data_IF_880549172753
#
_entry.id   IF_880549172753
#
_cell.length_a   1.000
_cell.length_b   1.000
_cell.length_c   1.000
_cell.angle_alpha   90.00
_cell.angle_beta   90.00
_cell.angle_gamma   90.00
#
_symmetry.space_group_name_H-M   'P 1'
#
loop_
_entity.id
_entity.type
_entity.pdbx_description
1 polymer ?
#
# COMPACT_ATOMS: atom_id res chain seq x y z
N UNK A 1 9.61 -8.29 19.77
CA UNK A 1 8.07 -7.32 19.64
C UNK A 1 9.23 -5.90 19.38
N UNK A 2 10.57 -5.61 19.96
CA UNK A 2 11.55 -4.95 19.74
C UNK A 2 11.89 -4.32 18.24
N UNK A 3 12.00 -5.06 17.36
CA UNK A 3 12.02 -5.09 16.18
C UNK A 3 11.48 -4.45 15.04
N UNK A 4 9.81 -4.56 15.28
CA UNK A 4 8.17 -4.18 14.84
C UNK A 4 8.40 -2.68 15.64
N UNK A 5 8.50 -2.75 16.82
CA UNK A 5 9.04 -1.53 17.35
C UNK A 5 9.97 -0.17 16.93
N UNK A 6 11.15 -0.87 16.57
CA UNK A 6 12.17 -0.55 15.62
C UNK A 6 11.79 -0.34 13.96
N UNK A 7 10.97 -1.24 13.79
CA UNK A 7 10.55 -1.03 12.50
C UNK A 7 9.84 -0.06 12.08
N UNK A 8 8.69 0.43 13.46
CA UNK A 8 7.80 1.36 12.91
C UNK A 8 8.45 2.66 13.52
N UNK A 9 9.37 2.83 14.37
CA UNK A 9 10.33 4.16 14.68
C UNK A 9 11.06 4.32 13.72
N UNK A 10 11.71 3.48 13.29
CA UNK A 10 13.44 4.06 12.41
C UNK A 10 12.69 3.75 10.81
N UNK A 11 11.57 2.67 10.85
CA UNK A 11 11.43 2.96 9.09
C UNK A 11 10.09 2.81 8.78
N UNK A 12 8.51 2.59 9.36
CA UNK A 12 7.57 3.21 9.15
C UNK A 12 7.21 2.23 8.14
N UNK A 13 7.55 0.96 7.65
CA UNK A 13 7.56 0.04 6.50
C UNK A 13 8.13 -1.40 7.17
N UNK A 14 7.74 -2.29 7.35
CA UNK A 14 8.27 -3.73 6.95
C UNK A 14 7.55 -4.54 6.07
N UNK A 15 7.99 -5.59 6.11
CA UNK A 15 7.44 -6.79 5.56
C UNK A 15 6.42 -7.91 6.70
N UNK A 16 5.77 -8.33 6.56
CA UNK A 16 4.93 -9.41 7.81
C UNK A 16 5.01 -10.51 6.90
N UNK A 17 5.79 -11.56 7.56
CA UNK A 17 5.89 -13.58 7.48
C UNK A 17 4.83 -13.71 8.07
N UNK A 18 4.31 -15.22 7.57
CA UNK A 18 3.09 -15.86 8.43
C UNK A 18 2.29 -15.44 9.12
N UNK A 19 1.47 -14.22 8.17
CA UNK A 19 0.12 -14.01 8.98
C UNK A 19 -0.70 -14.62 9.17
N UNK A 20 -0.65 -15.91 8.34
CA UNK A 20 -1.95 -16.84 8.52
C UNK A 20 -2.92 -16.83 7.45
N UNK A 21 -3.12 -15.66 6.32
CA UNK A 21 -3.68 -15.49 5.09
C UNK A 21 -2.97 -16.84 4.07
N UNK A 22 -3.97 -17.91 3.31
CA UNK A 22 -3.68 -18.72 2.95
C UNK A 22 -3.08 -18.31 1.53
N UNK A 23 -1.44 -18.74 0.84
CA UNK A 23 -1.21 -18.62 -0.21
C UNK A 23 -2.14 -18.75 -1.41
N UNK A 24 -3.27 -20.08 -1.10
CA UNK A 24 -4.10 -20.19 -2.27
C UNK A 24 -5.19 -18.96 -2.33
N UNK A 25 -5.51 -18.36 -1.23
CA UNK A 25 -6.79 -17.11 -1.90
C UNK A 25 -5.10 -16.29 -2.50
N UNK A 26 -4.04 -16.21 -1.58
CA UNK A 26 -3.33 -15.01 -1.89
C UNK A 26 -2.91 -14.99 -4.18
N UNK A 27 -2.43 -15.97 -4.28
CA UNK A 27 -1.99 -16.34 -5.62
C UNK A 27 -3.65 -16.04 -6.12
N UNK A 28 -4.72 -16.68 -5.51
CA UNK A 28 -5.94 -16.29 -6.77
C UNK A 28 -6.39 -15.05 -6.96
N UNK A 29 -5.76 -13.86 -5.72
CA UNK A 29 -6.05 -12.69 -5.29
C UNK A 29 -5.29 -12.13 -6.78
N UNK A 30 -4.10 -12.68 -6.64
CA UNK A 30 -3.19 -12.11 -7.79
C UNK A 30 -3.92 -12.09 -9.09
N UNK A 31 -3.73 -13.73 -9.15
CA UNK A 31 -4.50 -14.29 -10.50
C UNK A 31 -5.56 -13.04 -11.08
N UNK A 32 -6.57 -13.07 -10.20
CA UNK A 32 -8.07 -12.73 -10.69
C UNK A 32 -8.12 -10.96 -11.09
N UNK A 33 -6.96 -10.41 -9.96
CA UNK A 33 -6.48 -8.94 -10.12
C UNK A 33 -6.30 -8.48 -11.56
N UNK A 34 -4.95 -9.68 -12.02
CA UNK A 34 -4.03 -9.24 -13.11
C UNK A 34 -4.80 -9.56 -14.19
N UNK A 35 -5.97 -10.34 -14.39
CA UNK A 35 -6.79 -11.31 -15.48
C UNK A 35 -7.74 -9.84 -15.50
N UNK A 36 -7.95 -9.03 -14.81
CA UNK A 36 -9.24 -8.24 -14.43
C UNK A 36 -8.16 -6.88 -15.41
N UNK A 37 -7.01 -6.25 -14.87
CA UNK A 37 -6.21 -5.22 -15.45
C UNK A 37 -6.15 -5.36 -16.71
N UNK A 38 -6.23 -6.82 -17.29
CA UNK A 38 -5.76 -7.49 -18.70
C UNK A 38 -6.88 -7.04 -19.89
N UNK A 39 -8.24 -7.65 -19.26
CA UNK A 39 -9.29 -7.30 -19.75
C UNK A 39 -9.78 -6.34 -20.10
N UNK A 40 -10.37 -5.25 -18.71
CA UNK A 40 -10.97 -4.54 -18.94
C UNK A 40 -9.85 -2.71 -18.54
N UNK A 41 -8.83 -2.90 -18.09
CA UNK A 41 -8.09 -1.69 -18.04
C UNK A 41 -6.96 -1.45 -18.59
N UNK A 42 -6.77 -2.39 -19.46
CA UNK A 42 -5.47 -2.19 -20.41
C UNK A 42 -5.67 -1.20 -21.61
N UNK A 43 -7.10 -1.19 -22.14
CA UNK A 43 -7.29 -0.54 -23.41
C UNK A 43 -7.55 1.40 -23.02
N UNK A 44 -7.89 1.46 -21.52
CA UNK A 44 -8.42 2.47 -20.90
C UNK A 44 -6.50 3.23 -20.86
N UNK A 45 -5.97 2.31 -20.23
CA UNK A 45 -4.51 2.97 -19.85
C UNK A 45 -3.72 3.24 -20.66
N UNK A 46 -4.05 2.40 -22.09
CA UNK A 46 -3.05 2.64 -23.31
C UNK A 46 -3.42 4.28 -24.12
N UNK A 47 -4.84 4.42 -24.10
CA UNK A 47 -5.10 5.76 -24.22
C UNK A 47 -4.60 6.88 -23.31
N UNK A 48 -4.81 6.51 -21.87
CA UNK A 48 -4.34 7.85 -20.43
C UNK A 48 -2.52 7.81 -21.15
N UNK A 49 -1.87 6.53 -21.15
CA UNK A 49 -0.28 6.60 -21.66
C UNK A 49 -0.08 7.34 -23.27
N UNK A 50 -1.04 7.27 -24.01
CA UNK A 50 -0.58 7.75 -25.28
C UNK A 50 -0.75 9.00 -25.24
N UNK A 51 -1.80 9.38 -24.53
CA UNK A 51 -2.00 11.16 -23.95
C UNK A 51 -1.41 11.80 -23.34
N UNK A 52 -0.70 10.87 -22.59
CA UNK A 52 0.28 11.65 -21.19
C UNK A 52 2.02 12.05 -21.97
N UNK A 53 2.25 10.74 -22.63
CA UNK A 53 3.38 10.82 -23.35
C UNK A 53 3.55 11.73 -24.81
N UNK A 54 2.33 11.91 -25.09
CA UNK A 54 2.22 13.30 -26.33
C UNK A 54 2.16 14.69 -25.52
N UNK A 55 1.73 14.80 -24.88
CA UNK A 55 1.46 16.28 -24.06
C UNK A 55 3.40 16.11 -23.08
N UNK A 56 3.67 15.07 -22.79
CA UNK A 56 5.37 15.87 -21.86
C UNK A 56 6.26 15.88 -23.17
N UNK A 57 6.19 15.11 -24.56
CA UNK A 57 6.96 15.06 -25.60
C UNK A 57 6.78 16.38 -26.08
N UNK A 58 5.89 17.22 -26.10
CA UNK A 58 5.34 19.00 -26.44
C UNK A 58 5.65 19.69 -25.02
N UNK A 59 6.22 19.45 -24.42
CA UNK A 59 6.91 20.35 -22.99
C UNK A 59 6.07 20.44 -22.08
N UNK A 60 4.62 19.49 -21.97
CA UNK A 60 3.54 19.75 -20.59
C UNK A 60 4.53 19.27 -19.58
N UNK A 61 4.29 20.29 -18.21
CA UNK A 61 4.64 18.79 -17.25
C UNK A 61 3.55 18.24 -17.13
N UNK A 62 4.08 17.14 -17.14
CA UNK A 62 3.78 15.89 -17.11
C UNK A 62 3.90 15.16 -14.97
N UNK A 63 4.15 15.75 -14.47
CA UNK A 63 4.52 16.10 -12.96
C UNK A 63 2.93 15.83 -12.69
N UNK A 64 2.48 16.14 -12.40
CA UNK A 64 0.79 16.35 -12.12
C UNK A 64 -0.06 14.87 -11.80
N UNK A 65 0.71 14.08 -12.99
CA UNK A 65 -0.17 12.66 -13.05
C UNK A 65 0.96 11.17 -12.40
N UNK A 66 -0.24 10.48 -12.41
CA UNK A 66 0.61 9.10 -11.98
C UNK A 66 0.56 8.39 -12.67
N UNK A 67 1.31 7.37 -13.30
CA UNK A 67 1.18 6.51 -14.16
C UNK A 67 0.78 5.03 -13.46
N UNK A 68 -0.79 4.99 -13.66
CA UNK A 68 -1.25 4.01 -12.66
C UNK A 68 -2.39 3.79 -13.40
N UNK A 69 -2.55 2.21 -13.63
CA UNK A 69 -4.39 2.28 -13.27
C UNK A 69 -4.62 1.52 -11.89
N UNK A 70 -5.81 1.82 -11.37
CA UNK A 70 -6.34 1.99 -10.29
C UNK A 70 -7.52 2.39 -10.10
N UNK A 71 -8.50 0.88 -9.00
CA UNK A 71 -9.70 1.31 -8.49
C UNK A 71 -10.12 0.93 -7.50
N UNK A 72 -10.55 1.36 -6.45
CA UNK A 72 -11.14 1.64 -5.02
C UNK A 72 -12.27 0.36 -4.92
N UNK A 73 -12.42 -0.58 -3.83
CA UNK A 73 -13.07 -1.23 -3.28
C UNK A 73 -13.10 -0.74 -1.87
N UNK A 74 -14.66 -0.22 -1.50
CA UNK A 74 -15.16 -0.23 -0.15
C UNK A 74 -15.30 -1.26 0.34
N UNK A 75 -15.37 -1.46 1.51
CA UNK A 75 -16.08 -2.71 2.02
C UNK A 75 -16.15 -1.89 3.18
N UNK A 76 -15.91 -1.49 4.24
CA UNK A 76 -16.48 -0.68 5.26
C UNK A 76 -16.68 1.16 5.02
N UNK A 77 -18.00 1.86 5.86
CA UNK A 77 -19.02 1.09 6.32
C UNK A 77 -20.04 0.55 5.46
N UNK A 78 -20.15 0.81 4.25
CA UNK A 78 -21.09 0.12 3.04
C UNK A 78 -19.98 -0.29 1.98
N UNK A 79 -20.41 -1.53 1.31
CA UNK A 79 -19.65 -2.07 0.64
C UNK A 79 -19.89 -1.49 -0.71
N UNK A 80 -19.22 -1.31 -2.07
CA UNK A 80 -19.39 -0.74 -3.22
C UNK A 80 -19.07 -2.13 -4.16
N UNK A 81 -18.83 -3.20 -3.70
CA UNK A 81 -18.29 -4.42 -4.08
C UNK A 81 -19.21 -4.88 -5.37
N UNK A 82 -20.09 -4.62 -5.10
CA UNK A 82 -21.92 -5.41 -5.86
C UNK A 82 -22.18 -4.18 -7.36
N UNK A 83 -21.49 -3.12 -6.86
CA UNK A 83 -21.76 -1.54 -7.55
C UNK A 83 -20.39 -1.44 -9.28
N UNK A 84 -19.73 -2.70 -9.15
CA UNK A 84 -18.50 -2.45 -9.36
C UNK A 84 -18.97 -3.24 -10.85
N UNK A 85 -19.31 -2.43 -12.29
CA UNK A 85 -19.47 -3.44 -13.01
C UNK A 85 -18.70 -4.53 -13.58
N UNK A 86 -17.83 -4.19 -13.67
CA UNK A 86 -16.67 -4.93 -14.48
C UNK A 86 -16.04 -5.81 -13.91
N UNK A 87 -16.07 -6.20 -12.47
CA UNK A 87 -15.99 -7.38 -11.58
C UNK A 87 -16.75 -8.18 -11.83
N UNK A 88 -16.79 -9.66 -12.29
CA UNK A 88 -17.56 -10.92 -12.35
C UNK A 88 -17.80 -11.57 -10.66
N UNK A 89 -18.84 -12.06 -10.85
CA UNK A 89 -19.11 -12.97 -9.67
C UNK A 89 -18.15 -13.61 -8.52
N UNK A 90 -16.86 -14.05 -9.47
CA UNK A 90 -15.75 -14.73 -9.01
C UNK A 90 -15.01 -13.77 -8.03
N UNK A 91 -14.65 -12.96 -9.19
CA UNK A 91 -13.88 -11.61 -8.67
C UNK A 91 -14.53 -11.09 -7.49
N UNK A 92 -15.61 -10.65 -7.21
CA UNK A 92 -16.02 -10.29 -6.11
C UNK A 92 -16.10 -10.97 -4.73
N UNK A 93 -16.30 -12.52 -4.95
CA UNK A 93 -16.41 -13.67 -3.66
C UNK A 93 -14.89 -13.54 -3.44
N UNK A 94 -14.04 -13.27 -4.04
CA UNK A 94 -12.46 -13.55 -3.89
C UNK A 94 -11.68 -12.57 -3.07
N UNK A 95 -12.72 -11.32 -3.61
CA UNK A 95 -11.98 -9.89 -2.78
C UNK A 95 -12.81 -10.09 -1.40
N UNK A 96 -14.11 -10.36 -1.39
CA UNK A 96 -14.68 -10.29 -0.31
C UNK A 96 -14.01 -11.36 1.37
N UNK A 97 -13.48 -12.61 0.51
CA UNK A 97 -12.70 -13.49 1.17
C UNK A 97 -11.20 -12.76 2.02
N UNK A 98 -10.46 -12.38 0.74
CA UNK A 98 -9.95 -11.81 1.48
C UNK A 98 -9.72 -10.65 2.08
N UNK A 99 -10.63 -9.26 1.91
CA UNK A 99 -10.98 -8.17 2.70
C UNK A 99 -11.13 -8.62 4.24
N UNK A 100 -11.64 -9.55 4.26
CA UNK A 100 -12.47 -10.26 5.73
C UNK A 100 -11.18 -10.94 6.54
N UNK A 101 -9.69 -11.32 5.44
CA UNK A 101 -8.93 -11.97 6.61
C UNK A 101 -7.67 -10.69 6.58
N UNK A 102 -7.58 -9.61 5.32
CA UNK A 102 -6.93 -8.34 5.85
C UNK A 102 -7.82 -7.78 6.99
N UNK A 103 -8.95 -7.58 7.32
CA UNK A 103 -9.53 -6.79 8.37
C UNK A 103 -8.59 -7.80 9.79
N UNK A 104 -9.15 -8.83 9.69
CA UNK A 104 -8.62 -9.92 11.00
C UNK A 104 -7.16 -9.38 11.05
N UNK A 105 -6.60 -9.70 9.73
CA UNK A 105 -4.93 -9.14 10.01
C UNK A 105 -4.90 -7.94 11.03
N UNK A 106 -5.14 -7.09 10.45
CA UNK A 106 -5.82 -5.57 10.57
C UNK A 106 -5.90 -5.49 11.84
N UNK A 107 -6.62 -5.93 12.19
CA UNK A 107 -6.99 -5.84 13.96
C UNK A 107 -5.66 -6.60 15.02
N UNK A 108 -5.59 -7.84 14.17
CA UNK A 108 -4.40 -8.62 15.16
C UNK A 108 -2.76 -7.56 14.68
N UNK A 109 -2.52 -6.32 14.44
CA UNK A 109 -1.63 -5.44 13.91
C UNK A 109 -1.86 -4.01 14.42
N UNK A 110 -3.51 -3.88 14.91
CA UNK A 110 -3.93 -2.61 15.58
C UNK A 110 -3.73 -2.62 17.50
N UNK A 111 -3.43 -3.78 17.83
CA UNK A 111 -3.67 -4.42 19.33
C UNK A 111 -5.28 -3.79 19.75
N UNK A 112 -5.68 -4.52 20.43
CA UNK A 112 -7.53 -4.46 20.76
C UNK A 112 -7.69 -3.06 21.96
N UNK A 113 -7.50 -2.21 21.31
CA UNK A 113 -8.16 -0.83 22.23
C UNK A 113 -7.59 0.00 21.69
N UNK A 114 -6.49 1.02 21.65
CA UNK A 114 -6.29 2.39 21.32
C UNK A 114 -6.26 2.64 19.72
N UNK A 115 -5.69 1.88 18.88
CA UNK A 115 -5.96 2.26 17.58
C UNK A 115 -7.14 1.78 16.78
N UNK A 116 -8.13 0.84 16.93
CA UNK A 116 -9.03 0.93 16.84
C UNK A 116 -10.07 2.16 17.26
N UNK A 117 -9.90 2.61 18.43
CA UNK A 117 -10.75 3.94 18.81
C UNK A 117 -9.89 4.93 18.02
N UNK A 118 -8.65 5.10 17.97
CA UNK A 118 -8.47 6.26 17.43
C UNK A 118 -8.01 5.99 15.53
N UNK A 119 -8.88 5.61 15.45
CA UNK A 119 -8.87 5.46 14.01
C UNK A 119 -10.23 5.24 13.58
N UNK A 120 -11.23 4.32 14.01
CA UNK A 120 -12.93 4.72 14.46
C UNK A 120 -13.31 5.48 14.79
N UNK A 121 -14.15 6.64 14.18
CA UNK A 121 -15.61 7.50 14.07
C UNK A 121 -16.41 6.72 14.50
N UNK A 122 -17.35 7.74 15.22
CA UNK A 122 -18.84 7.24 15.39
C UNK A 122 -19.76 6.44 14.91
N UNK A 123 -18.98 5.97 13.15
CA UNK A 123 -20.03 5.13 12.56
C UNK A 123 -19.31 3.69 12.29
N UNK A 124 -17.76 4.02 13.09
CA UNK A 124 -17.01 2.78 12.99
C UNK A 124 -15.78 2.76 12.15
N UNK A 125 -15.00 1.67 11.98
CA UNK A 125 -13.64 1.82 11.03
C UNK A 125 -14.22 2.23 9.60
N UNK A 126 -13.77 3.11 8.49
CA UNK A 126 -13.24 2.79 7.15
C UNK A 126 -12.46 2.15 6.96
N UNK A 127 -12.57 1.00 6.15
CA UNK A 127 -12.03 -0.23 5.37
C UNK A 127 -12.10 -0.18 4.20
N UNK A 128 -10.80 0.23 2.56
CA UNK A 128 -11.08 -0.29 1.62
C UNK A 128 -10.15 -0.96 1.29
N UNK A 129 -9.78 -1.54 -0.23
CA UNK A 129 -9.04 -1.56 -0.82
C UNK A 129 -8.34 -0.85 -2.32
N UNK A 130 -7.56 -0.06 -2.30
CA UNK A 130 -6.66 0.24 -3.72
C UNK A 130 -6.45 -0.85 -4.41
N UNK A 131 -6.62 -0.98 -5.60
CA UNK A 131 -6.45 -1.99 -6.59
C UNK A 131 -5.52 -1.16 -7.52
N UNK A 132 -4.28 -1.10 -7.55
CA UNK A 132 -3.30 -0.74 -8.39
C UNK A 132 -2.27 -1.69 -9.84
N UNK A 133 -2.41 -1.03 -10.22
CA UNK A 133 -1.28 -1.56 -11.67
C UNK A 133 -1.07 -0.84 -12.55
N UNK A 134 0.73 -1.16 -12.16
CA UNK A 134 1.79 -0.53 -12.98
C UNK A 134 2.82 -0.42 -14.14
N UNK A 135 1.96 -0.99 -15.41
CA UNK A 135 2.49 -1.03 -16.66
C UNK A 135 3.36 -0.41 -17.04
N UNK A 136 4.58 -1.23 -17.89
CA UNK A 136 6.01 -0.41 -18.50
C UNK A 136 5.67 0.59 -18.84
N UNK A 137 6.58 1.46 -18.45
CA UNK A 137 6.31 2.89 -18.87
C UNK A 137 8.22 3.57 -19.84
N UNK A 138 7.83 3.82 -21.46
CA UNK A 138 8.99 4.11 -22.26
C UNK A 138 9.77 5.37 -21.84
N UNK A 139 9.14 5.85 -20.72
CA UNK A 139 10.08 7.16 -20.44
C UNK A 139 9.79 7.78 -18.64
N UNK A 140 10.07 6.62 -17.61
CA UNK A 140 10.20 6.75 -16.37
C UNK A 140 11.15 8.13 -16.16
N UNK A 141 11.96 8.43 -17.02
CA UNK A 141 12.64 10.02 -16.08
C UNK A 141 11.34 11.31 -16.59
N UNK A 142 9.89 10.83 -16.92
CA UNK A 142 9.06 11.98 -17.62
C UNK A 142 8.08 11.97 -16.61
N UNK A 143 7.77 10.44 -16.00
CA UNK A 143 6.60 10.61 -15.44
C UNK A 143 6.78 9.34 -14.29
N UNK A 144 6.01 9.23 -13.15
CA UNK A 144 6.15 8.52 -11.42
C UNK A 144 5.16 7.40 -11.60
N UNK A 145 5.46 6.02 -11.42
CA UNK A 145 3.97 5.74 -10.99
C UNK A 145 3.14 5.96 -9.96
N UNK A 146 3.75 6.61 -9.41
CA UNK A 146 2.87 6.87 -8.14
C UNK A 146 3.98 8.02 -7.27
N UNK A 147 3.72 9.40 -7.35
CA UNK A 147 4.13 10.60 -6.48
C UNK A 147 4.45 10.35 -4.82
N UNK A 148 5.17 10.82 -4.33
CA UNK A 148 5.54 11.12 -3.03
C UNK A 148 4.59 11.05 -2.46
N UNK A 149 4.14 10.93 -1.63
CA UNK A 149 2.99 10.80 -0.88
C UNK A 149 3.24 10.14 0.81
N UNK A 150 2.68 10.63 2.12
CA UNK A 150 2.31 9.83 2.70
C UNK A 150 0.92 9.23 3.36
N UNK A 151 -0.01 7.88 3.14
CA UNK A 151 -0.98 7.30 3.24
C UNK A 151 -1.61 8.14 4.42
N UNK A 152 -3.10 8.62 3.51
CA UNK A 152 -4.11 8.99 4.63
C UNK A 152 -4.50 8.23 5.44
N UNK A 153 -4.60 7.86 6.34
CA UNK A 153 -5.29 7.34 7.14
C UNK A 153 -5.07 5.94 8.61
N UNK A 154 -5.00 4.96 8.36
CA UNK A 154 -4.15 4.34 9.74
C UNK A 154 -3.23 3.46 9.65
N UNK A 155 -3.58 2.08 9.16
CA UNK A 155 -2.45 1.27 9.17
C UNK A 155 -2.98 0.51 7.16
N UNK A 156 -2.31 0.25 6.33
CA UNK A 156 -1.95 0.16 5.22
C UNK A 156 -0.96 -1.62 5.61
N UNK A 157 -2.14 -2.18 4.37
CA UNK A 157 -1.71 -3.81 4.17
C UNK A 157 -1.35 -4.12 3.08
N UNK A 158 -0.15 -4.22 2.46
CA UNK A 158 -0.11 -3.78 1.03
C UNK A 158 0.40 -5.30 0.66
N UNK A 159 -0.20 -5.70 -0.56
CA UNK A 159 0.25 -7.05 -1.08
C UNK A 159 0.92 -6.34 -2.22
N UNK A 160 1.78 -7.12 -2.75
CA UNK A 160 2.77 -6.94 -3.90
C UNK A 160 2.94 -7.98 -4.77
N UNK A 161 3.09 -7.52 -5.84
CA UNK A 161 3.62 -9.33 -6.97
C UNK A 161 5.53 -8.96 -6.60
N UNK A 162 4.84 -10.29 -6.25
CA UNK A 162 6.58 -10.70 -5.35
C UNK A 162 7.78 -10.69 -6.61
N UNK A 163 7.42 -10.95 -7.86
CA UNK A 163 8.49 -10.63 -8.87
C UNK A 163 8.57 -9.50 -9.46
N UNK A 164 7.70 -8.36 -9.58
CA UNK A 164 8.19 -6.86 -9.86
C UNK A 164 8.65 -6.27 -8.54
N UNK A 165 10.13 -5.93 -8.51
CA UNK A 165 10.54 -5.07 -7.19
C UNK A 165 10.39 -3.51 -7.68
N UNK A 166 9.34 -3.63 -7.13
CA UNK A 166 7.90 -2.45 -7.27
C UNK A 166 8.18 -1.45 -6.07
N UNK A 167 9.47 -1.78 -4.98
CA UNK A 167 9.17 -0.49 -4.05
C UNK A 167 11.21 -0.73 -3.54
N UNK A 168 11.41 0.62 -3.91
CA UNK A 168 13.01 0.60 -3.68
C UNK A 168 13.81 -0.70 -4.33
N UNK A 169 14.26 -0.55 -5.63
CA UNK A 169 15.47 -1.20 -5.75
C UNK A 169 16.58 -1.47 -4.52
N UNK A 170 16.49 -2.44 -4.36
CA UNK A 170 18.09 -2.89 -2.95
C UNK A 170 18.01 -2.94 -1.86
N UNK A 171 16.69 -2.04 -1.47
CA UNK A 171 16.46 -2.10 0.17
C UNK A 171 15.58 -3.35 0.57
N UNK A 172 16.75 -3.78 1.96
CA UNK A 172 16.19 -5.36 2.27
C UNK A 172 15.53 -4.77 3.43
N UNK A 173 14.10 -5.00 3.89
CA UNK A 173 13.27 -4.29 4.57
C UNK A 173 13.04 -5.31 6.00
N UNK A 174 13.22 -4.90 7.08
CA UNK A 174 13.16 -5.84 8.18
C UNK A 174 11.71 -6.48 8.54
N UNK A 175 11.74 -7.19 9.51
CA UNK A 175 10.30 -8.39 9.56
C UNK A 175 10.29 -9.00 10.77
N UNK A 176 8.88 -8.67 11.40
CA UNK A 176 9.09 -8.54 13.00
C UNK A 176 6.91 -8.90 13.48
N UNK A 177 7.15 -9.32 14.83
CA UNK A 177 5.80 -9.30 15.96
C UNK A 177 5.72 -7.79 17.42
N UNK A 178 4.54 -7.97 16.71
CA UNK A 178 3.01 -6.96 17.37
C UNK A 178 3.11 -5.59 18.36
N UNK A 179 3.52 -6.78 19.81
CA UNK A 179 2.55 -6.11 21.01
C UNK A 179 3.72 -5.14 21.79
N UNK A 180 4.89 -3.99 20.75
CA UNK A 180 5.74 -3.09 21.30
C UNK A 180 5.20 -1.85 20.86
N UNK A 181 4.49 -1.89 19.47
CA UNK A 181 3.89 -0.62 19.10
C UNK A 181 3.10 0.10 19.25
N UNK A 182 2.51 -0.56 20.34
CA UNK A 182 0.98 0.45 20.87
C UNK A 182 1.70 1.31 21.74
N UNK A 183 2.59 1.90 22.68
CA UNK A 183 3.17 2.73 23.48
C UNK A 183 3.59 4.06 23.26
N UNK A 184 4.06 3.88 22.17
CA UNK A 184 4.98 4.91 21.53
C UNK A 184 3.55 5.72 20.21
N UNK A 185 3.08 5.07 18.88
CA UNK A 185 2.32 5.54 18.21
C UNK A 185 1.36 6.67 18.87
N UNK A 186 1.03 6.58 20.71
CA UNK A 186 0.46 7.86 21.42
C UNK A 186 0.77 9.09 21.29
N UNK A 187 2.21 8.99 21.03
CA UNK A 187 2.84 10.70 21.26
C UNK A 187 3.27 11.65 20.03
N UNK A 188 3.56 10.76 18.74
CA UNK A 188 4.29 11.79 17.24
C UNK A 188 3.46 11.52 15.74
N UNK A 189 1.88 11.21 16.26
CA UNK A 189 1.18 10.97 15.15
C UNK A 189 0.73 11.78 14.30
N UNK A 190 1.33 13.61 14.63
CA UNK A 190 1.06 14.63 13.70
C UNK A 190 2.36 15.66 12.93
N UNK A 191 3.58 15.05 13.06
CA UNK A 191 4.22 15.34 12.37
C UNK A 191 4.88 15.13 11.24
N UNK A 192 5.57 16.01 10.48
CA UNK A 192 6.24 15.47 8.53
C UNK A 192 7.27 14.66 8.92
N UNK A 193 7.04 14.09 7.94
CA UNK A 193 8.39 12.59 7.84
C UNK A 193 9.82 13.40 7.41
N UNK A 194 9.75 14.08 6.30
CA UNK A 194 11.14 15.37 5.67
C UNK A 194 12.54 15.33 7.03
N UNK A 195 11.90 15.58 8.39
CA UNK A 195 13.35 16.03 9.28
C UNK A 195 13.42 14.49 9.92
N UNK A 196 12.52 13.48 10.14
CA UNK A 196 12.51 12.67 10.68
C UNK A 196 13.68 11.39 10.19
N UNK A 197 14.03 11.09 8.81
CA UNK A 197 14.75 10.88 8.22
C UNK A 197 15.97 11.01 7.80
N UNK A 198 16.13 12.76 7.97
CA UNK A 198 17.29 13.56 8.07
C UNK A 198 18.15 13.28 9.44
N UNK A 199 17.40 12.68 10.64
CA UNK A 199 18.12 12.69 11.78
C UNK A 199 18.70 11.53 11.60
N UNK A 200 18.26 10.35 11.12
CA UNK A 200 18.40 9.15 10.75
C UNK A 200 19.85 9.03 10.02
N UNK A 201 19.64 9.83 9.28
CA UNK A 201 21.17 10.02 8.44
C UNK A 201 22.23 10.07 9.62
N UNK A 202 22.28 11.10 10.52
CA UNK A 202 23.56 11.74 11.30
C UNK A 202 24.27 10.63 12.35
N UNK A 203 22.91 9.11 12.86
CA UNK A 203 23.49 8.60 14.25
C UNK A 203 23.97 7.20 13.44
N UNK A 204 24.13 7.14 12.04
CA UNK A 204 24.15 5.81 11.30
C UNK A 204 26.14 6.30 10.87
N UNK A 205 26.65 7.46 11.82
CA UNK A 205 28.33 7.37 11.20
C UNK A 205 29.33 6.34 12.39
N UNK A 206 29.28 5.50 11.97
CA UNK A 206 30.66 4.53 12.15
C UNK A 206 31.15 4.65 13.93
N UNK A 207 30.67 4.31 15.06
CA UNK A 207 31.97 4.28 16.01
C UNK A 207 33.12 4.01 15.66
N UNK A 208 33.73 4.47 15.01
CA UNK A 208 35.53 4.57 15.14
C UNK A 208 36.10 3.77 16.63
N UNK A 209 36.43 2.68 16.64
CA UNK A 209 36.94 1.65 17.51
C UNK A 209 38.06 2.50 17.52
N UNK A 210 38.69 2.62 19.00
CA UNK A 210 40.50 2.99 19.42
C UNK A 210 40.08 2.09 21.00
#
# INVERSE_FOLDING_TARGET
>A
MEVIHDACENWGFFELLNHGISHELMDEVERVSKAHCAACREEQFKEFAARTLEAGEKGADVKDVDWESTFFVRHLPASNLTDLPDLDHHYRQVMKEFAAEIEKLAEKVLEQGYLKRAFTGSRGPTFGTKVSSYPPCPRPDMVKGLRAHTDAGGIILLFTDARVGGAHGSAVYPRFVFEDYMNLYMRHKFEAKEPRFEAMKADAAPTATA
#
